data_IF_546906730656
#
_entry.id   IF_546906730656
#
_cell.length_a   1.000
_cell.length_b   1.000
_cell.length_c   1.000
_cell.angle_alpha   90.00
_cell.angle_beta   90.00
_cell.angle_gamma   90.00
#
_symmetry.space_group_name_H-M   'P 1'
#
loop_
_entity.id
_entity.type
_entity.pdbx_description
1 polymer ?
#
# COMPACT_ATOMS: atom_id res chain seq x y z
N UNK A 1 -2.88 10.19 -22.50
CA UNK A 1 -3.80 9.69 -21.37
C UNK A 1 -5.27 9.67 -22.06
N UNK A 2 -6.51 8.70 -21.86
CA UNK A 2 -7.73 9.20 -21.97
C UNK A 2 -8.40 9.92 -20.20
N UNK A 3 -9.44 10.94 -20.72
CA UNK A 3 -9.79 11.21 -19.59
C UNK A 3 -10.84 10.51 -18.64
N UNK A 4 -10.50 10.20 -17.61
CA UNK A 4 -11.74 9.27 -17.17
C UNK A 4 -12.36 10.53 -16.32
N UNK A 5 -13.68 10.14 -16.92
CA UNK A 5 -14.91 11.60 -15.85
C UNK A 5 -15.47 11.04 -15.05
N UNK A 6 -15.59 11.25 -13.54
CA UNK A 6 -15.99 10.40 -12.53
C UNK A 6 -16.03 10.95 -11.12
N UNK A 7 -16.50 10.52 -10.21
CA UNK A 7 -16.28 11.34 -8.84
C UNK A 7 -15.01 11.04 -8.54
N UNK A 8 -14.10 11.35 -7.87
CA UNK A 8 -13.00 10.68 -6.87
C UNK A 8 -13.60 10.63 -5.34
N UNK A 9 -13.46 9.30 -5.16
CA UNK A 9 -13.87 8.52 -3.96
C UNK A 9 -13.44 9.18 -2.51
N UNK A 10 -12.28 9.79 -2.43
CA UNK A 10 -11.81 11.15 -1.39
C UNK A 10 -12.73 12.40 -1.31
N UNK A 11 -13.35 12.63 -2.31
CA UNK A 11 -14.37 13.92 -2.02
C UNK A 11 -15.44 13.60 -1.25
N UNK A 12 -16.25 12.57 -1.01
CA UNK A 12 -17.52 12.65 0.00
C UNK A 12 -16.46 11.36 1.32
N UNK A 13 -16.79 11.70 1.97
CA UNK A 13 -16.53 11.39 3.65
C UNK A 13 -16.48 9.85 3.74
N UNK A 14 -15.64 8.78 3.97
CA UNK A 14 -15.70 7.42 4.51
C UNK A 14 -17.24 6.52 5.17
N UNK A 15 -17.39 7.97 6.08
CA UNK A 15 -18.46 8.17 6.93
C UNK A 15 -19.98 8.35 6.38
N UNK A 16 -19.69 9.03 5.23
CA UNK A 16 -21.08 9.64 4.75
C UNK A 16 -21.63 8.51 3.82
N UNK A 17 -20.71 7.45 3.27
CA UNK A 17 -21.21 6.21 2.00
C UNK A 17 -22.14 5.26 3.44
N UNK A 18 -22.89 4.94 2.18
CA UNK A 18 -23.60 3.40 3.11
C UNK A 18 -22.87 2.29 3.05
N UNK A 19 -23.13 1.49 3.48
CA UNK A 19 -22.54 -0.20 3.54
C UNK A 19 -22.98 -0.44 2.60
N UNK A 20 -23.34 -0.43 1.79
CA UNK A 20 -23.52 -1.18 0.31
C UNK A 20 -22.53 -0.61 -0.57
N UNK A 21 -22.07 0.79 -0.54
CA UNK A 21 -21.53 1.66 -1.46
C UNK A 21 -19.77 1.16 -0.85
N UNK A 22 -19.95 1.78 0.92
CA UNK A 22 -18.27 0.96 1.70
C UNK A 22 -17.75 -0.51 0.91
N UNK A 23 -18.64 -1.60 1.39
CA UNK A 23 -18.61 -2.96 0.45
C UNK A 23 -18.28 -3.04 -0.70
N UNK A 24 -19.03 -2.70 -1.64
CA UNK A 24 -18.80 -2.01 -3.10
C UNK A 24 -17.28 -1.69 -3.48
N UNK A 25 -17.04 -0.44 -2.72
CA UNK A 25 -15.47 0.05 -2.86
C UNK A 25 -14.30 -0.99 -2.21
N UNK A 26 -14.54 -1.65 -1.06
CA UNK A 26 -13.53 -2.18 -0.64
C UNK A 26 -13.53 -3.59 -1.65
N UNK A 27 -14.58 -4.31 -2.36
CA UNK A 27 -14.41 -5.26 -3.36
C UNK A 27 -13.45 -5.10 -4.27
N UNK A 28 -13.71 -3.92 -4.85
CA UNK A 28 -13.07 -3.39 -5.81
C UNK A 28 -11.39 -3.01 -6.16
N UNK A 29 -11.17 -2.52 -4.81
CA UNK A 29 -10.02 -1.90 -4.71
C UNK A 29 -9.17 -3.20 -4.20
N UNK A 30 -9.62 -3.98 -3.48
CA UNK A 30 -8.85 -4.82 -2.88
C UNK A 30 -8.98 -6.25 -4.62
N UNK A 31 -9.57 -6.19 -5.50
CA UNK A 31 -9.81 -7.07 -6.53
C UNK A 31 -8.63 -6.40 -7.16
N UNK A 32 -8.41 -5.10 -7.34
CA UNK A 32 -7.76 -4.08 -8.41
C UNK A 32 -5.92 -4.39 -7.95
N UNK A 33 -6.20 -4.29 -6.47
CA UNK A 33 -4.77 -4.35 -5.90
C UNK A 33 -4.63 -5.76 -6.24
N UNK A 34 -5.26 -6.59 -6.01
CA UNK A 34 -4.78 -8.15 -6.30
C UNK A 34 -4.02 -8.44 -7.90
N UNK A 35 -4.95 -7.60 -8.71
CA UNK A 35 -4.96 -7.82 -10.32
C UNK A 35 -3.30 -6.93 -10.64
N UNK A 36 -2.81 -5.78 -9.43
CA UNK A 36 -2.28 -5.03 -10.00
C UNK A 36 -0.39 -6.08 -9.46
N UNK A 37 -0.78 -6.49 -7.93
CA UNK A 37 0.11 -7.42 -7.19
C UNK A 37 0.72 -9.04 -7.80
N UNK A 38 -0.26 -9.05 -8.86
CA UNK A 38 -0.07 -9.88 -10.03
C UNK A 38 0.78 -9.90 -11.11
N UNK A 39 0.55 -8.67 -11.05
CA UNK A 39 1.17 -8.24 -13.02
C UNK A 39 2.80 -8.41 -12.76
N UNK A 40 3.10 -9.52 -13.33
CA UNK A 40 5.33 -9.40 -13.15
C UNK A 40 5.61 -8.69 -14.71
N UNK A 41 6.36 -8.30 -14.25
CA UNK A 41 7.08 -7.58 -14.79
C UNK A 41 8.14 -8.62 -15.96
N UNK A 42 8.25 -8.96 -16.60
CA UNK A 42 8.88 -10.04 -17.82
C UNK A 42 10.08 -9.66 -18.02
N UNK A 43 10.37 -8.06 -17.43
CA UNK A 43 11.72 -7.97 -17.75
C UNK A 43 12.26 -6.54 -16.90
N UNK A 44 12.75 -6.81 -15.40
CA UNK A 44 12.30 -6.54 -14.11
C UNK A 44 13.43 -5.18 -14.32
N UNK A 45 14.27 -5.45 -15.31
CA UNK A 45 15.55 -4.26 -15.33
C UNK A 45 16.58 -5.55 -13.94
N UNK A 46 17.63 -4.77 -13.71
CA UNK A 46 18.76 -5.34 -12.89
C UNK A 46 18.20 -5.86 -11.50
N UNK A 47 17.08 -5.54 -11.41
CA UNK A 47 16.50 -5.72 -9.55
C UNK A 47 15.94 -7.46 -9.35
N UNK A 48 16.08 -8.09 -10.35
CA UNK A 48 15.74 -9.28 -10.13
C UNK A 48 14.58 -10.05 -10.60
N UNK A 49 13.70 -11.14 -10.86
CA UNK A 49 12.82 -11.52 -11.41
C UNK A 49 11.56 -11.77 -10.27
N UNK A 50 11.54 -11.27 -9.24
CA UNK A 50 10.25 -11.38 -8.02
C UNK A 50 10.02 -10.08 -7.84
N UNK A 51 9.55 -8.90 -8.72
CA UNK A 51 9.11 -7.80 -8.40
C UNK A 51 8.09 -7.99 -9.05
N UNK A 52 7.06 -6.98 -8.37
CA UNK A 52 5.29 -6.77 -8.63
C UNK A 52 5.52 -5.45 -8.82
N UNK A 53 4.25 -5.84 -9.95
CA UNK A 53 4.13 -3.84 -9.90
C UNK A 53 3.19 -3.23 -8.81
N UNK A 54 3.35 -2.01 -8.50
CA UNK A 54 2.67 -1.43 -7.64
C UNK A 54 1.92 -0.05 -7.49
N UNK A 55 1.07 0.81 -7.52
CA UNK A 55 0.78 1.57 -7.85
C UNK A 55 1.51 2.99 -6.88
N UNK A 56 1.73 2.76 -5.57
CA UNK A 56 1.59 3.93 -4.40
C UNK A 56 1.09 5.71 -4.12
N UNK A 57 0.23 5.27 -3.64
CA UNK A 57 -0.54 6.73 -3.42
C UNK A 57 -2.12 6.03 -4.03
N UNK A 58 -3.05 5.54 -3.98
CA UNK A 58 -4.07 5.19 -4.32
C UNK A 58 -5.21 6.19 -4.29
N UNK A 59 -5.48 6.88 -5.21
CA UNK A 59 -6.24 7.87 -5.68
C UNK A 59 -7.58 6.75 -6.39
N UNK A 60 -8.56 6.96 -5.53
CA UNK A 60 -9.72 6.01 -6.42
C UNK A 60 -11.09 6.99 -7.15
N UNK A 61 -11.52 6.59 -8.30
CA UNK A 61 -11.90 7.45 -8.83
C UNK A 61 -13.43 6.39 -9.31
N UNK A 62 -14.77 6.42 -9.29
CA UNK A 62 -15.80 5.95 -10.08
C UNK A 62 -15.85 6.79 -11.02
N UNK A 63 -16.34 6.32 -12.12
CA UNK A 63 -16.62 6.68 -13.73
C UNK A 63 -18.68 7.08 -13.62
N UNK A 64 -18.62 7.63 -14.60
CA UNK A 64 -20.21 7.57 -14.94
C UNK A 64 -20.87 6.44 -14.66
N UNK A 65 -20.31 5.43 -15.82
CA UNK A 65 -20.91 3.77 -15.93
C UNK A 65 -19.78 3.12 -14.27
N UNK A 66 -20.24 3.60 -13.18
CA UNK A 66 -20.19 2.86 -12.18
C UNK A 66 -18.70 1.97 -12.13
N UNK A 67 -17.60 2.26 -12.88
CA UNK A 67 -16.32 1.56 -13.03
C UNK A 67 -15.54 2.33 -11.69
N UNK A 68 -15.10 1.28 -10.95
CA UNK A 68 -13.65 1.97 -10.14
C UNK A 68 -12.41 1.46 -11.22
N UNK A 69 -12.05 3.33 -10.84
CA UNK A 69 -10.65 3.43 -11.29
C UNK A 69 -9.51 3.80 -10.42
N UNK A 70 -8.33 2.80 -10.49
CA UNK A 70 -6.94 3.40 -9.68
C UNK A 70 -6.20 4.59 -11.04
N UNK A 71 -6.34 5.88 -9.73
CA UNK A 71 -5.59 6.99 -11.00
C UNK A 71 -4.16 7.93 -10.18
N UNK A 72 -3.70 8.28 -10.51
CA UNK A 72 -2.17 8.76 -10.30
C UNK A 72 -0.92 8.06 -10.03
N UNK A 73 -0.75 7.24 -11.19
CA UNK A 73 0.41 6.25 -10.76
C UNK A 73 1.97 6.60 -11.35
N UNK A 74 2.13 8.25 -10.83
CA UNK A 74 3.42 9.21 -10.54
C UNK A 74 4.15 8.18 -9.79
N UNK A 75 4.02 7.71 -8.62
CA UNK A 75 4.56 6.61 -8.27
C UNK A 75 4.86 4.97 -7.98
N UNK A 76 4.18 4.80 -9.41
CA UNK A 76 4.46 3.22 -9.38
C UNK A 76 5.48 2.90 -10.16
N UNK A 77 5.38 1.21 -9.44
CA UNK A 77 7.14 0.93 -9.87
C UNK A 77 6.50 -0.20 -9.94
N UNK A 78 8.16 -0.99 -9.77
CA UNK A 78 8.28 -2.61 -9.62
C UNK A 78 9.13 -2.71 -7.87
N UNK A 79 8.31 -3.38 -7.12
CA UNK A 79 9.13 -3.71 -5.86
C UNK A 79 8.87 -5.06 -5.41
N UNK A 80 9.48 -5.48 -4.11
CA UNK A 80 9.54 -6.79 -3.41
C UNK A 80 7.69 -6.64 -3.09
N UNK A 81 7.31 -8.36 -2.96
CA UNK A 81 6.35 -8.46 -2.78
C UNK A 81 5.82 -7.82 -1.30
N UNK A 82 4.71 -7.72 -0.89
CA UNK A 82 4.38 -7.10 0.59
C UNK A 82 4.57 -5.83 0.77
N UNK A 83 5.47 -4.97 -0.32
CA UNK A 83 5.53 -3.57 0.01
C UNK A 83 3.96 -2.90 -0.10
N UNK A 84 3.34 -3.01 -1.03
CA UNK A 84 2.49 -2.33 -1.12
C UNK A 84 1.12 -2.48 0.28
N UNK A 85 1.09 -3.57 1.27
CA UNK A 85 0.32 -3.74 2.21
C UNK A 85 1.52 -2.65 3.57
N UNK A 86 2.45 -2.81 3.22
CA UNK A 86 3.40 -1.77 4.24
C UNK A 86 3.26 -0.50 4.03
N UNK A 87 3.21 -0.02 2.66
CA UNK A 87 2.81 1.25 1.89
C UNK A 87 1.12 1.84 2.87
N UNK A 88 0.22 1.24 2.07
CA UNK A 88 -1.30 1.27 3.05
C UNK A 88 -1.20 1.34 4.48
N UNK A 89 -0.36 0.26 5.50
CA UNK A 89 0.16 0.33 6.95
C UNK A 89 0.46 2.03 7.01
N UNK A 90 1.18 2.68 6.19
CA UNK A 90 1.83 3.76 6.40
C UNK A 90 1.22 4.72 6.50
N UNK A 91 -0.44 5.09 6.48
CA UNK A 91 -1.29 5.71 5.78
C UNK A 91 -1.75 6.32 7.74
N UNK A 92 -1.68 7.44 8.08
CA UNK A 92 -1.53 8.24 9.37
C UNK A 92 -3.02 7.88 10.06
N UNK A 93 -3.48 7.70 11.45
CA UNK A 93 -4.89 7.66 11.87
C UNK A 93 -5.38 8.78 11.41
N UNK A 94 -4.49 10.36 11.22
CA UNK A 94 -5.31 11.24 11.15
C UNK A 94 -5.86 11.80 9.28
N UNK A 95 -5.54 10.89 8.52
CA UNK A 95 -5.13 10.81 7.37
C UNK A 95 -7.09 10.64 6.74
N UNK A 96 -7.80 10.99 6.17
CA UNK A 96 -8.88 11.30 5.29
C UNK A 96 -9.21 9.92 4.41
N UNK A 97 -8.18 9.22 4.22
CA UNK A 97 -8.14 7.66 3.80
C UNK A 97 -7.96 6.29 5.12
N UNK A 98 -8.03 7.24 5.71
CA UNK A 98 -7.18 5.81 7.26
C UNK A 98 -8.51 4.58 6.71
N UNK A 99 -9.73 5.07 7.47
CA UNK A 99 -10.53 4.00 7.46
C UNK A 99 -10.78 3.20 6.34
N UNK A 100 -11.46 3.61 5.11
CA UNK A 100 -10.97 3.13 4.06
C UNK A 100 -9.98 1.87 3.70
N UNK A 101 -8.86 2.43 3.70
CA UNK A 101 -7.64 1.83 3.92
C UNK A 101 -7.52 0.42 5.06
N UNK A 102 -7.78 0.81 6.25
CA UNK A 102 -8.10 -0.18 7.33
C UNK A 102 -9.14 -1.21 6.59
N UNK A 103 -9.83 -0.99 6.20
CA UNK A 103 -11.11 -1.86 5.29
C UNK A 103 -10.51 -3.08 4.31
N UNK A 104 -9.94 -2.40 3.48
CA UNK A 104 -9.16 -2.92 2.32
C UNK A 104 -8.04 -3.67 3.09
N UNK A 105 -7.08 -3.56 3.66
CA UNK A 105 -6.05 -4.09 4.43
C UNK A 105 -6.61 -5.58 5.36
N UNK A 106 -7.74 -4.99 5.79
CA UNK A 106 -8.86 -6.17 6.51
C UNK A 106 -9.18 -7.48 5.84
N UNK A 107 -9.71 -7.20 4.39
CA UNK A 107 -10.50 -7.95 3.14
C UNK A 107 -8.74 -8.74 2.70
N UNK A 108 -7.95 -7.78 2.58
CA UNK A 108 -6.50 -8.40 1.84
C UNK A 108 -6.44 -9.49 2.50
N UNK A 109 -6.29 -9.14 4.01
CA UNK A 109 -5.76 -10.03 5.18
C UNK A 109 -6.46 -11.68 5.34
N UNK A 110 -7.58 -11.16 5.24
CA UNK A 110 -8.75 -12.17 5.38
C UNK A 110 -9.11 -12.97 3.43
N UNK A 111 -8.70 -12.54 2.40
CA UNK A 111 -8.61 -13.05 1.12
C UNK A 111 -7.32 -13.95 1.01
N UNK A 112 -6.03 -13.50 1.10
CA UNK A 112 -4.95 -14.03 0.95
C UNK A 112 -4.28 -14.72 1.74
N UNK A 113 -5.08 -15.29 3.01
CA UNK A 113 -3.99 -15.53 4.10
C UNK A 113 -2.61 -15.29 4.50
N UNK A 114 -2.51 -13.84 3.98
CA UNK A 114 -0.82 -13.11 4.83
C UNK A 114 -0.85 -13.74 6.48
N UNK A 115 0.12 -14.13 6.34
CA UNK A 115 0.65 -14.84 7.95
C UNK A 115 0.81 -13.59 8.29
N UNK A 116 0.44 -13.48 9.87
CA UNK A 116 0.30 -12.74 10.68
C UNK A 116 1.51 -12.10 11.22
N UNK A 117 3.04 -12.57 10.67
CA UNK A 117 3.56 -11.67 10.13
C UNK A 117 3.68 -10.40 9.30
N UNK A 118 2.51 -9.80 8.86
CA UNK A 118 1.98 -8.51 8.70
C UNK A 118 1.82 -7.45 9.84
N UNK A 119 1.24 -7.66 11.00
CA UNK A 119 1.07 -7.28 12.03
C UNK A 119 2.40 -6.86 13.17
N UNK A 120 3.29 -7.86 12.80
CA UNK A 120 4.77 -7.44 13.05
C UNK A 120 5.33 -6.59 12.59
N UNK A 121 5.62 -6.91 10.84
CA UNK A 121 6.10 -5.46 10.51
C UNK A 121 4.90 -4.25 10.69
N UNK A 122 3.96 -4.27 10.73
CA UNK A 122 2.86 -2.74 11.35
C UNK A 122 3.17 -2.01 12.53
N UNK A 123 3.47 -3.34 13.43
CA UNK A 123 3.67 -2.95 14.55
C UNK A 123 5.30 -2.36 14.87
N UNK A 124 6.30 -3.00 14.39
CA UNK A 124 7.50 -2.10 14.11
C UNK A 124 7.83 -1.25 13.62
N UNK A 125 6.58 -1.06 12.27
CA UNK A 125 6.61 0.22 11.27
C UNK A 125 5.71 1.34 12.63
N UNK A 126 5.03 1.12 13.33
CA UNK A 126 4.32 2.11 14.42
C UNK A 126 5.82 2.83 15.51
N UNK A 127 6.52 1.69 15.49
CA UNK A 127 7.80 2.09 16.42
C UNK A 127 8.68 3.16 16.32
N UNK A 128 8.64 3.52 14.68
CA UNK A 128 9.80 4.37 13.79
C UNK A 128 8.98 5.45 13.40
N UNK A 129 7.60 5.77 14.08
CA UNK A 129 6.97 7.22 13.44
C UNK A 129 7.37 8.24 14.10
N UNK A 130 8.16 8.69 15.71
CA UNK A 130 8.49 10.02 16.42
C UNK A 130 10.01 10.34 15.46
N UNK A 131 9.79 10.27 13.92
CA UNK A 131 10.72 10.95 13.56
C UNK A 131 10.10 12.37 12.45
N UNK A 132 8.99 12.75 13.08
CA UNK A 132 8.10 13.84 12.45
C UNK A 132 9.38 15.72 12.72
N UNK A 133 10.88 15.18 12.78
CA UNK A 133 11.57 16.33 12.64
C UNK A 133 12.25 17.12 11.29
N UNK A 134 11.40 17.84 11.26
CA UNK A 134 12.04 19.02 9.47
C UNK A 134 13.24 19.05 8.96
N UNK A 135 13.05 18.25 8.21
CA UNK A 135 13.99 17.62 7.31
C UNK A 135 14.22 18.99 6.31
N UNK A 136 14.91 20.27 6.39
CA UNK A 136 15.17 21.32 5.07
C UNK A 136 15.67 21.07 4.17
N UNK A 137 15.32 19.59 4.06
CA UNK A 137 15.99 19.66 2.09
C UNK A 137 14.23 19.61 1.05
N UNK A 138 14.82 19.42 -0.51
CA UNK A 138 14.23 18.97 -1.37
C UNK A 138 12.90 18.21 -0.86
N UNK A 139 12.02 18.12 -1.44
CA UNK A 139 10.70 16.57 -0.75
C UNK A 139 11.12 15.37 -1.21
N UNK A 140 12.07 15.55 -2.71
CA UNK A 140 12.34 13.99 -3.10
C UNK A 140 13.05 13.63 -2.62
N UNK A 141 14.71 14.71 -2.03
CA UNK A 141 15.87 13.61 -1.07
C UNK A 141 14.96 13.32 0.66
N UNK A 142 14.11 13.83 0.97
CA UNK A 142 13.47 13.08 2.27
C UNK A 142 12.22 12.33 1.91
N UNK A 143 11.95 12.10 0.66
CA UNK A 143 11.00 11.46 0.51
C UNK A 143 11.90 9.74 -0.04
N UNK A 144 13.18 10.12 -0.78
CA UNK A 144 14.19 8.89 -0.96
C UNK A 144 14.78 8.12 0.16
N UNK A 145 15.33 9.26 1.05
CA UNK A 145 15.53 8.86 2.23
C UNK A 145 14.55 8.21 3.21
N UNK A 146 13.11 8.19 3.04
CA UNK A 146 12.00 7.89 3.80
C UNK A 146 12.39 6.36 3.32
N UNK A 147 11.93 5.83 1.86
CA UNK A 147 11.76 5.14 0.68
C UNK A 147 13.39 4.31 1.15
N UNK A 148 14.24 4.38 1.42
CA UNK A 148 15.11 3.61 1.79
C UNK A 148 15.81 3.01 2.99
N UNK A 149 14.99 4.01 4.15
CA UNK A 149 15.16 3.71 5.48
C UNK A 149 13.99 2.75 5.97
N UNK A 150 12.92 3.35 4.63
CA UNK A 150 11.58 1.78 5.10
C UNK A 150 12.25 0.69 4.39
N UNK A 151 12.84 0.64 3.29
CA UNK A 151 13.78 -0.25 2.66
C UNK A 151 14.46 -1.20 3.33
N UNK A 152 15.20 -0.34 4.31
CA UNK A 152 16.15 -0.77 5.20
C UNK A 152 15.77 -1.69 6.64
N UNK A 153 14.80 -0.78 6.94
CA UNK A 153 14.01 -1.18 8.16
C UNK A 153 13.38 -2.52 7.92
N UNK A 154 12.50 -2.52 6.70
CA UNK A 154 11.93 -3.87 6.37
C UNK A 154 13.03 -5.13 6.02
N UNK A 155 14.42 -4.30 5.17
CA UNK A 155 14.67 -5.75 5.05
C UNK A 155 15.88 -6.31 6.30
N UNK A 156 15.99 -5.09 7.50
CA UNK A 156 16.42 -5.86 8.59
C UNK A 156 14.98 -6.44 9.64
N UNK A 157 14.34 -6.30 9.47
CA UNK A 157 12.61 -7.11 9.68
C UNK A 157 12.72 -8.33 9.42
N UNK A 158 12.50 -8.63 7.98
CA UNK A 158 12.83 -10.03 7.07
C UNK A 158 14.30 -10.76 7.60
N UNK A 159 15.20 -9.98 8.27
CA UNK A 159 16.48 -10.79 8.31
C UNK A 159 16.25 -11.43 9.51
N UNK A 160 15.98 -10.74 10.40
CA UNK A 160 15.73 -11.04 11.85
C UNK A 160 14.30 -11.95 12.31
N UNK A 161 13.29 -11.81 11.08
CA UNK A 161 12.30 -13.14 11.75
C UNK A 161 12.76 -14.23 11.00
N UNK A 162 13.44 -14.24 9.86
CA UNK A 162 14.24 -15.29 9.35
C UNK A 162 15.49 -16.27 10.37
N UNK A 163 15.90 -15.09 11.33
CA UNK A 163 17.18 -15.83 12.20
C UNK A 163 16.83 -16.67 13.44
N UNK A 164 15.55 -15.70 13.68
CA UNK A 164 14.64 -16.48 14.55
C UNK A 164 13.75 -17.92 14.62
N UNK A 165 13.18 -18.02 13.13
CA UNK A 165 12.92 -19.58 12.75
C UNK A 165 14.20 -20.15 12.65
N UNK A 166 15.27 -20.12 12.52
CA UNK A 166 16.34 -20.74 12.59
C UNK A 166 17.04 -21.11 13.53
N UNK A 167 16.42 -20.79 14.41
CA UNK A 167 16.77 -21.10 16.00
C UNK A 167 15.62 -22.28 16.70
N UNK A 168 14.51 -22.63 15.75
CA UNK A 168 13.35 -23.00 16.38
C UNK A 168 13.33 -24.55 15.58
N UNK A 169 14.28 -24.93 15.31
CA UNK A 169 14.47 -27.00 14.98
C UNK A 169 15.19 -27.45 15.53
#
# INVERSE_FOLDING_TARGET
MEYIDGEILGVVSWSERTSEQQHWIIQHATQTLYCIGKMQGHSPGPVGSDLVVYHFDTSLRKDKAGRLWIIDGTWAGFFLPGFETASLLHICVDDSKFDIVQCILCELHYQWALPLRVHVLAGALRLIIPMREKTKGDEFTARTARVNMFSKAFSLLLLYGMKELGRGT
#
